data_IF_415323881649
#
_entry.id   IF_415323881649
#
_cell.length_a   1.000
_cell.length_b   1.000
_cell.length_c   1.000
_cell.angle_alpha   90.00
_cell.angle_beta   90.00
_cell.angle_gamma   90.00
#
_symmetry.space_group_name_H-M   'P 1'
#
loop_
_entity.id
_entity.type
_entity.pdbx_description
1 polymer ?
#
# COMPACT_ATOMS: atom_id res chain seq x y z
N UNK A 1 41.15 39.06 -26.10
CA UNK A 1 41.36 38.40 -25.05
C UNK A 1 40.72 37.46 -23.76
N UNK A 2 39.52 38.78 -23.53
CA UNK A 2 38.50 38.68 -22.26
C UNK A 2 37.29 37.92 -22.56
N UNK A 3 37.16 37.34 -24.01
CA UNK A 3 36.02 36.34 -24.08
C UNK A 3 36.41 34.75 -24.07
N UNK A 4 37.52 34.27 -23.93
CA UNK A 4 37.50 33.29 -23.63
C UNK A 4 37.64 32.25 -22.43
N UNK A 5 36.88 33.44 -20.78
CA UNK A 5 36.75 32.59 -19.75
C UNK A 5 35.71 32.24 -19.75
N UNK A 6 34.25 33.14 -20.60
CA UNK A 6 32.75 32.94 -20.15
C UNK A 6 32.38 31.70 -20.76
N UNK A 7 33.29 30.83 -21.59
CA UNK A 7 32.63 29.63 -22.02
C UNK A 7 33.19 28.50 -21.14
N UNK A 8 33.82 28.54 -20.43
CA UNK A 8 34.21 27.74 -19.74
C UNK A 8 33.52 27.59 -18.63
N UNK A 9 33.06 28.31 -17.95
CA UNK A 9 31.74 28.81 -16.87
C UNK A 9 30.59 27.29 -17.01
N UNK A 10 30.26 27.90 -18.06
CA UNK A 10 28.57 27.35 -18.87
C UNK A 10 28.81 26.25 -18.98
N UNK A 11 30.15 25.18 -19.24
CA UNK A 11 29.78 24.32 -19.79
C UNK A 11 30.30 22.92 -18.02
N UNK A 12 30.44 23.44 -17.61
CA UNK A 12 30.76 23.28 -16.14
C UNK A 12 29.43 22.63 -14.79
N UNK A 13 28.31 24.21 -15.14
CA UNK A 13 27.20 23.92 -14.74
C UNK A 13 25.93 23.00 -15.66
N UNK A 14 26.16 22.73 -16.59
CA UNK A 14 25.78 21.53 -17.30
C UNK A 14 25.68 20.41 -16.66
N UNK A 15 27.33 20.29 -16.85
CA UNK A 15 27.61 18.91 -16.12
C UNK A 15 27.31 18.51 -14.83
N UNK A 16 27.32 19.01 -13.84
CA UNK A 16 26.73 19.20 -12.26
C UNK A 16 25.26 18.98 -12.49
N UNK A 17 24.46 19.66 -13.21
CA UNK A 17 22.79 19.08 -13.57
C UNK A 17 22.68 18.02 -14.11
N UNK A 18 23.41 17.69 -14.94
CA UNK A 18 23.13 15.99 -15.22
C UNK A 18 23.29 14.58 -14.12
N UNK A 19 24.15 15.12 -13.34
CA UNK A 19 24.91 14.38 -12.16
C UNK A 19 23.56 14.00 -11.16
N UNK A 20 23.25 15.02 -10.84
CA UNK A 20 22.21 15.17 -10.18
C UNK A 20 20.90 14.22 -10.54
N UNK A 21 20.22 15.03 -11.85
CA UNK A 21 19.43 13.85 -11.94
C UNK A 21 19.42 12.09 -12.02
N UNK A 22 21.04 12.13 -12.58
CA UNK A 22 21.06 10.79 -12.48
C UNK A 22 21.07 9.88 -10.95
N UNK A 23 21.39 10.84 -9.86
CA UNK A 23 21.86 9.69 -9.01
C UNK A 23 19.67 9.80 -8.12
N UNK A 24 18.35 10.51 -8.75
CA UNK A 24 17.38 10.45 -8.25
C UNK A 24 16.94 9.11 -9.00
N UNK A 25 17.28 9.36 -9.89
CA UNK A 25 16.91 7.65 -10.84
C UNK A 25 16.85 6.30 -10.42
N UNK A 26 17.72 6.10 -9.72
CA UNK A 26 18.76 5.11 -9.00
C UNK A 26 17.80 4.79 -7.84
N UNK A 27 17.51 6.26 -6.53
CA UNK A 27 16.65 5.95 -5.43
C UNK A 27 15.19 5.18 -5.73
N UNK A 28 14.53 5.43 -7.17
CA UNK A 28 13.48 4.94 -7.38
C UNK A 28 13.25 3.90 -7.97
N UNK A 29 13.99 3.60 -8.61
CA UNK A 29 14.52 1.97 -8.98
C UNK A 29 15.05 0.73 -7.90
N UNK A 30 15.46 0.96 -6.60
CA UNK A 30 15.47 0.50 -5.83
C UNK A 30 13.95 0.13 -4.69
N UNK A 31 12.46 1.13 -4.89
CA UNK A 31 11.40 0.52 -3.58
C UNK A 31 10.78 -0.47 -4.45
N UNK A 32 11.31 -0.61 -5.95
CA UNK A 32 10.49 -1.32 -6.92
C UNK A 32 10.83 -2.86 -7.04
N UNK A 33 12.29 -3.14 -6.52
CA UNK A 33 12.67 -4.21 -6.46
C UNK A 33 13.10 -5.37 -5.56
N UNK A 34 11.90 -4.75 -4.62
CA UNK A 34 11.59 -5.92 -3.21
C UNK A 34 10.46 -6.90 -3.78
N UNK A 35 10.05 -6.92 -4.83
CA UNK A 35 9.07 -8.53 -4.99
C UNK A 35 7.65 -7.48 -4.06
N UNK A 36 6.72 -8.63 -4.68
CA UNK A 36 5.39 -9.10 -4.06
C UNK A 36 5.12 -9.88 -3.74
N UNK A 37 4.29 -9.46 -2.43
CA UNK A 37 3.44 -10.88 -1.42
C UNK A 37 1.54 -10.78 -2.12
N UNK A 38 0.57 -11.84 -1.93
CA UNK A 38 -0.60 -11.53 -2.07
C UNK A 38 -1.62 -11.54 -0.72
N UNK A 39 -1.90 -10.23 -0.75
CA UNK A 39 -3.04 -10.26 0.30
C UNK A 39 -4.50 -11.04 0.02
N UNK A 40 -4.79 -11.81 0.48
CA UNK A 40 -6.46 -12.13 0.48
C UNK A 40 -7.19 -11.89 1.84
N UNK A 41 -8.37 -11.13 1.67
CA UNK A 41 -8.95 -11.31 2.54
C UNK A 41 -10.36 -11.69 2.72
N UNK A 42 -10.80 -12.65 3.02
CA UNK A 42 -12.42 -13.25 3.08
C UNK A 42 -13.46 -12.85 3.88
N UNK A 43 -14.85 -12.20 3.55
CA UNK A 43 -15.31 -11.66 4.31
C UNK A 43 -16.31 -12.85 5.07
N UNK A 44 -16.56 -12.58 6.12
CA UNK A 44 -17.59 -13.23 7.18
C UNK A 44 -19.27 -13.19 7.05
N UNK A 45 -19.63 -14.06 6.66
CA UNK A 45 -21.39 -14.71 6.53
C UNK A 45 -22.12 -13.30 7.29
N UNK A 46 -21.35 -13.38 9.09
CA UNK A 46 -22.11 -12.86 9.72
C UNK A 46 -22.43 -11.49 10.00
N UNK A 47 -21.35 -10.62 8.80
CA UNK A 47 -21.11 -9.07 8.24
C UNK A 47 -22.42 -8.88 7.87
N UNK A 48 -23.59 -9.57 7.20
CA UNK A 48 -24.58 -9.49 7.02
C UNK A 48 -24.95 -8.82 5.07
N UNK A 49 -25.95 -8.24 4.65
CA UNK A 49 -25.94 -8.09 2.90
C UNK A 49 -25.62 -6.80 2.79
N UNK A 50 -26.23 -5.55 3.82
CA UNK A 50 -26.41 -4.60 3.57
C UNK A 50 -24.87 -3.48 3.76
N UNK A 51 -24.00 -3.77 4.10
CA UNK A 51 -22.72 -3.27 4.58
C UNK A 51 -21.69 -3.75 3.55
N UNK A 52 -20.74 -3.37 3.12
CA UNK A 52 -19.80 -3.80 2.53
C UNK A 52 -18.45 -3.41 3.80
N UNK A 53 -17.28 -4.31 3.79
CA UNK A 53 -15.77 -4.19 4.28
C UNK A 53 -14.72 -3.07 3.30
N UNK A 54 -14.82 -1.76 3.60
CA UNK A 54 -13.77 -1.14 3.06
C UNK A 54 -12.24 -1.84 3.66
N UNK A 55 -11.14 -1.61 2.57
CA UNK A 55 -9.76 -1.94 2.84
C UNK A 55 -9.10 -0.58 2.41
N UNK A 56 -8.22 -0.45 3.64
CA UNK A 56 -7.12 0.60 3.27
C UNK A 56 -5.97 -0.30 3.60
N UNK A 57 -4.85 -0.07 3.09
CA UNK A 57 -3.42 -0.42 2.46
C UNK A 57 -2.80 1.00 3.06
N UNK A 58 -1.76 0.95 3.95
CA UNK A 58 -0.96 2.28 4.67
C UNK A 58 -1.94 3.64 4.19
N UNK A 59 -2.76 3.47 5.12
CA UNK A 59 -4.12 4.47 5.06
C UNK A 59 -4.55 4.98 3.55
N UNK A 60 -4.54 4.37 2.30
CA UNK A 60 -5.07 4.38 1.19
C UNK A 60 -5.98 3.38 0.86
N UNK A 61 -6.80 3.75 0.26
CA UNK A 61 -8.18 3.18 -0.10
C UNK A 61 -7.75 2.06 -1.01
N UNK A 62 -7.72 0.64 -0.60
CA UNK A 62 -7.36 -0.32 -1.14
C UNK A 62 -8.11 -0.88 -2.43
N UNK A 63 -9.87 -0.83 -1.24
CA UNK A 63 -10.87 -1.50 -1.95
C UNK A 63 -12.11 -1.61 -1.49
N UNK A 64 -13.10 -2.78 -1.39
CA UNK A 64 -14.20 -2.85 -0.59
C UNK A 64 -14.61 -4.87 -0.96
N UNK A 65 -15.21 -4.69 0.50
CA UNK A 65 -15.41 -6.09 -0.32
C UNK A 65 -17.04 -6.29 0.00
N UNK A 66 -17.57 -6.75 -1.33
CA UNK A 66 -18.84 -6.65 -1.04
C UNK A 66 -19.37 -8.34 -0.66
N UNK A 67 -20.96 -8.80 -0.59
CA UNK A 67 -21.65 -9.78 -0.03
C UNK A 67 -21.01 -10.59 -1.07
N UNK A 68 -20.75 -11.77 -0.72
CA UNK A 68 -20.14 -13.04 -1.53
C UNK A 68 -19.08 -12.95 -2.22
N UNK A 69 -17.96 -11.70 -1.79
CA UNK A 69 -17.12 -11.19 -2.72
C UNK A 69 -16.10 -11.19 -1.49
N UNK A 70 -14.31 -11.51 -2.37
CA UNK A 70 -13.44 -11.53 -1.53
C UNK A 70 -12.11 -10.09 -2.07
N UNK A 71 -11.57 -10.00 -1.02
CA UNK A 71 -10.62 -8.90 -1.64
C UNK A 71 -8.99 -10.03 -1.63
N UNK A 72 -8.66 -9.38 -3.12
CA UNK A 72 -7.32 -10.32 -4.01
C UNK A 72 -6.40 -9.68 -4.25
N UNK A 73 -5.39 -9.02 -4.20
CA UNK A 73 -4.92 -7.68 -4.84
C UNK A 73 -3.10 -8.28 -4.07
N UNK A 74 -2.35 -7.98 -5.11
CA UNK A 74 -0.33 -7.69 -4.91
C UNK A 74 -0.68 -6.79 -4.19
N UNK A 75 0.95 -6.90 -3.22
CA UNK A 75 1.17 -5.48 -2.23
C UNK A 75 2.85 -5.93 -2.40
N UNK A 76 3.47 -4.85 -2.65
CA UNK A 76 4.86 -4.77 -2.58
C UNK A 76 5.07 -5.22 -1.24
N UNK A 77 6.72 -6.05 -1.49
CA UNK A 77 7.22 -5.98 -0.14
C UNK A 77 7.39 -5.46 0.86
N UNK A 78 7.51 -5.47 1.87
CA UNK A 78 7.52 -5.17 3.10
C UNK A 78 6.70 -4.54 4.12
N UNK A 79 6.72 -3.99 5.31
CA UNK A 79 5.95 -3.64 6.36
C UNK A 79 4.78 -2.86 5.81
N UNK A 80 3.44 -3.06 6.17
CA UNK A 80 2.11 -2.46 5.80
C UNK A 80 1.30 -2.55 6.57
N UNK A 81 0.35 -1.45 7.16
CA UNK A 81 -1.08 -1.06 7.97
C UNK A 81 -2.30 -1.85 7.07
N UNK A 82 -2.75 -2.69 7.36
CA UNK A 82 -3.84 -3.37 6.88
C UNK A 82 -4.99 -2.67 7.22
N UNK A 83 -6.13 -2.14 7.27
CA UNK A 83 -7.44 -1.46 7.96
C UNK A 83 -8.23 -1.87 7.24
N UNK A 84 -9.10 -2.58 8.36
CA UNK A 84 -10.97 -2.79 7.19
C UNK A 84 -11.92 -2.10 8.37
N UNK A 85 -13.06 -1.43 7.88
CA UNK A 85 -14.19 -0.59 8.18
C UNK A 85 -15.12 -1.00 7.44
N UNK A 86 -16.27 -1.61 8.57
CA UNK A 86 -17.79 -1.76 8.00
C UNK A 86 -18.29 0.38 7.62
N UNK A 87 -18.63 -0.68 5.96
CA UNK A 87 -19.68 1.09 5.72
C UNK A 87 -20.84 0.18 5.25
N UNK A 88 -21.86 1.31 5.65
CA UNK A 88 -21.53 2.67 5.77
C UNK A 88 -21.41 2.75 7.26
N UNK A 89 -20.99 3.89 7.98
CA UNK A 89 -20.17 4.23 9.09
C UNK A 89 -21.66 4.11 10.68
N UNK A 90 -22.39 4.28 10.28
CA UNK A 90 -23.93 3.81 10.75
C UNK A 90 -23.53 2.64 11.49
N UNK A 91 -22.97 1.45 11.22
CA UNK A 91 -22.92 0.61 12.20
C UNK A 91 -21.90 0.88 13.21
N UNK A 92 -21.97 0.21 14.54
CA UNK A 92 -21.62 0.42 15.65
C UNK A 92 -20.05 -0.15 15.81
N UNK A 93 -19.56 -0.92 14.93
CA UNK A 93 -18.31 -1.33 14.96
C UNK A 93 -17.17 -0.63 14.34
N UNK A 94 -16.45 -1.23 15.30
CA UNK A 94 -14.76 0.56 15.19
C UNK A 94 -14.33 -0.70 13.84
N UNK A 95 -13.49 0.00 13.78
CA UNK A 95 -12.21 -0.10 12.21
C UNK A 95 -11.38 -0.98 13.03
N UNK A 96 -10.40 -1.94 12.53
CA UNK A 96 -9.58 -2.46 13.32
C UNK A 96 -8.32 -2.70 12.27
N UNK A 97 -6.79 -2.66 12.49
CA UNK A 97 -5.69 -2.63 11.90
C UNK A 97 -4.41 -3.17 12.19
N UNK A 98 -4.14 -3.96 11.38
CA UNK A 98 -3.08 -4.68 11.88
C UNK A 98 -1.64 -4.56 10.86
N UNK A 99 -0.61 -4.82 11.86
CA UNK A 99 0.53 -4.48 10.80
C UNK A 99 1.22 -5.60 10.20
N UNK A 100 1.45 -5.50 8.84
CA UNK A 100 1.82 -6.57 8.55
C UNK A 100 3.07 -6.92 7.68
N UNK A 101 4.16 -7.83 7.91
CA UNK A 101 5.01 -7.40 7.30
C UNK A 101 5.13 -8.80 6.13
N UNK A 102 5.02 -8.23 5.42
CA UNK A 102 4.70 -8.88 3.33
C UNK A 102 6.30 -9.43 3.03
N UNK A 103 6.36 -10.43 3.21
CA UNK A 103 7.53 -11.46 2.40
C UNK A 103 7.20 -11.39 0.89
N UNK A 104 7.86 -11.18 -0.07
CA UNK A 104 8.01 -11.75 -1.59
C UNK A 104 7.47 -12.88 -1.34
N UNK A 105 6.98 -13.52 -2.47
CA UNK A 105 6.49 -14.46 -2.62
C UNK A 105 5.40 -15.46 -2.31
N UNK A 106 4.84 -14.49 -0.68
CA UNK A 106 4.31 -15.37 0.21
C UNK A 106 2.47 -14.74 -0.02
N UNK A 107 1.69 -15.62 0.46
CA UNK A 107 0.42 -15.01 0.13
C UNK A 107 -0.06 -15.12 1.79
N UNK A 108 -0.83 -13.70 2.34
CA UNK A 108 -1.12 -13.87 3.53
C UNK A 108 -2.68 -13.94 3.64
N UNK A 109 -3.32 -14.61 3.96
CA UNK A 109 -5.00 -14.97 3.82
C UNK A 109 -5.44 -14.95 5.46
N UNK A 110 -6.46 -13.64 5.35
CA UNK A 110 -7.53 -13.26 6.64
C UNK A 110 -9.25 -13.36 6.20
N UNK A 111 -9.79 -13.48 7.37
CA UNK A 111 -11.54 -13.42 7.39
C UNK A 111 -11.34 -11.65 7.93
N UNK A 112 -12.12 -11.15 7.35
CA UNK A 112 -13.14 -10.19 7.99
C UNK A 112 -13.86 -10.42 8.96
N UNK A 113 -14.18 -10.15 10.22
CA UNK A 113 -15.35 -10.81 11.22
C UNK A 113 -15.75 -9.95 12.43
N UNK A 114 -16.83 -9.77 12.63
CA UNK A 114 -16.98 -9.16 13.96
C UNK A 114 -16.39 -10.28 15.45
N UNK A 115 -16.26 -9.20 16.22
CA UNK A 115 -15.70 -9.86 17.35
C UNK A 115 -15.80 -8.42 18.56
N UNK A 116 -16.85 -8.80 19.71
CA UNK A 116 -16.47 -8.07 20.60
C UNK A 116 -16.88 -6.21 20.07
N UNK A 117 -17.43 -6.30 19.33
CA UNK A 117 -18.24 -4.63 18.70
C UNK A 117 -17.36 -3.89 17.54
N UNK A 118 -15.86 -4.52 17.19
CA UNK A 118 -15.41 -4.61 16.38
C UNK A 118 -15.48 -5.56 15.31
N UNK A 119 -14.98 -4.82 14.06
CA UNK A 119 -14.35 -5.38 12.62
C UNK A 119 -12.90 -5.65 13.05
N UNK A 120 -12.69 -6.97 12.73
CA UNK A 120 -11.38 -7.79 13.20
C UNK A 120 -10.77 -8.61 11.99
N UNK A 121 -9.78 -8.26 11.85
CA UNK A 121 -8.96 -8.96 10.71
C UNK A 121 -8.67 -10.82 11.49
N UNK A 122 -8.98 -11.76 11.66
CA UNK A 122 -8.88 -13.35 11.69
C UNK A 122 -7.50 -13.93 10.69
N UNK A 123 -6.58 -14.23 11.17
CA UNK A 123 -5.60 -15.04 9.95
C UNK A 123 -6.77 -16.46 9.84
N UNK A 124 -6.72 -16.97 8.72
CA UNK A 124 -6.88 -18.27 7.77
C UNK A 124 -6.20 -19.10 8.15
#
# INVERSE_FOLDING_TARGET
>A
MKTYSRKFVSVAVVTACALLFALTSTANAREHAGGSARLFIKRSPDLGNLAYVAVRIDGRNAGGILWARNFDQMIPAGAHTIEVQLEPAEHTYSPSSILLNAQAGHTYSFMAMKKGGALVLGRL
#
